data_IF_907646921952
#
_entry.id   IF_907646921952
#
_cell.length_a   1.000
_cell.length_b   1.000
_cell.length_c   1.000
_cell.angle_alpha   90.00
_cell.angle_beta   90.00
_cell.angle_gamma   90.00
#
_symmetry.space_group_name_H-M   'P 1'
#
loop_
_entity.id
_entity.type
_entity.pdbx_description
1 polymer ?
#
# COMPACT_ATOMS: atom_id res chain seq x y z
N UNK A 1 -1.70 -9.59 -7.46
CA UNK A 1 -0.30 -10.38 -7.04
C UNK A 1 -0.67 -11.58 -6.83
N UNK A 2 0.27 -12.80 -6.90
CA UNK A 2 0.55 -13.77 -6.90
C UNK A 2 0.88 -14.44 -5.61
N UNK A 3 -0.56 -15.28 -4.91
CA UNK A 3 -0.35 -15.88 -3.33
C UNK A 3 0.78 -16.61 -3.28
N UNK A 4 1.61 -16.60 -2.08
CA UNK A 4 2.86 -17.63 -2.36
C UNK A 4 1.95 -18.74 -1.39
N UNK A 5 2.75 -20.08 -1.81
CA UNK A 5 2.43 -21.40 -1.13
C UNK A 5 3.79 -21.34 -0.23
N UNK A 6 3.70 -21.53 1.13
CA UNK A 6 4.82 -21.51 1.78
C UNK A 6 5.58 -22.99 1.98
N UNK A 7 4.22 -23.68 2.07
CA UNK A 7 4.99 -25.22 1.86
C UNK A 7 5.34 -25.61 0.66
N UNK A 8 6.01 -25.15 -0.30
CA UNK A 8 6.58 -25.48 -1.41
C UNK A 8 7.73 -24.59 -1.05
N UNK A 9 8.42 -24.40 -0.05
CA UNK A 9 9.65 -23.18 0.03
C UNK A 9 10.33 -24.61 0.76
N UNK A 10 11.60 -24.53 0.57
CA UNK A 10 12.54 -24.79 0.85
C UNK A 10 12.77 -24.85 2.55
N UNK A 11 13.06 -25.13 3.35
CA UNK A 11 13.46 -24.92 4.78
C UNK A 11 14.80 -25.78 5.14
N UNK A 12 15.62 -25.04 5.37
CA UNK A 12 17.07 -25.35 6.14
C UNK A 12 16.72 -24.85 7.76
N UNK A 13 16.10 -25.85 8.55
CA UNK A 13 16.56 -25.09 10.18
C UNK A 13 17.02 -26.61 10.90
N UNK A 14 18.57 -26.70 10.96
CA UNK A 14 18.50 -27.50 12.19
C UNK A 14 18.44 -27.59 13.57
N UNK A 15 18.00 -26.82 14.09
CA UNK A 15 17.55 -26.49 15.39
C UNK A 15 15.80 -27.01 15.55
N UNK A 16 15.08 -26.84 14.31
CA UNK A 16 13.44 -27.19 13.91
C UNK A 16 12.87 -25.48 15.20
N UNK A 17 13.15 -24.86 14.40
CA UNK A 17 12.62 -23.36 15.51
C UNK A 17 11.55 -22.76 14.63
N UNK A 18 11.85 -22.99 13.00
CA UNK A 18 10.84 -22.51 12.19
C UNK A 18 9.51 -24.04 12.26
N UNK A 19 8.11 -23.39 11.78
CA UNK A 19 7.20 -24.14 11.26
C UNK A 19 6.47 -23.18 10.30
N UNK A 20 6.46 -24.07 8.99
CA UNK A 20 5.58 -23.45 8.12
C UNK A 20 3.98 -23.97 7.94
N UNK A 21 3.45 -23.47 7.53
CA UNK A 21 2.06 -23.98 6.94
C UNK A 21 1.40 -23.17 5.27
N UNK A 22 0.45 -23.17 4.70
CA UNK A 22 0.68 -22.82 3.34
C UNK A 22 0.33 -21.28 3.07
N UNK A 23 0.61 -20.78 4.62
CA UNK A 23 0.60 -19.11 4.31
C UNK A 23 1.46 -18.42 5.38
N UNK A 24 1.72 -19.22 6.55
CA UNK A 24 2.66 -18.73 7.13
C UNK A 24 4.16 -19.67 7.78
N UNK A 25 4.81 -19.10 8.24
CA UNK A 25 6.57 -18.90 8.48
C UNK A 25 5.97 -18.66 10.11
N UNK A 26 6.12 -19.22 11.08
CA UNK A 26 6.19 -19.54 12.93
C UNK A 26 7.41 -19.50 12.61
N UNK A 27 8.25 -18.37 13.83
CA UNK A 27 9.72 -19.07 14.47
C UNK A 27 9.74 -18.68 15.94
N UNK A 28 9.99 -19.56 16.48
CA UNK A 28 9.98 -19.80 18.20
C UNK A 28 11.38 -19.87 18.63
N UNK A 29 11.66 -18.98 18.89
CA UNK A 29 12.86 -18.49 19.94
C UNK A 29 14.51 -18.85 18.73
N UNK A 30 14.15 -18.20 18.09
CA UNK A 30 14.99 -18.15 16.47
C UNK A 30 15.90 -17.56 17.05
N UNK A 31 17.44 -18.00 17.19
CA UNK A 31 18.82 -16.91 18.13
C UNK A 31 19.39 -16.67 16.44
N UNK A 32 20.09 -15.98 16.66
CA UNK A 32 21.18 -14.77 15.66
C UNK A 32 22.36 -15.94 15.49
N UNK A 33 22.18 -16.98 16.13
CA UNK A 33 23.85 -17.83 15.39
C UNK A 33 23.02 -18.81 14.80
N UNK A 34 21.97 -19.17 14.82
CA UNK A 34 21.32 -20.39 13.81
C UNK A 34 21.48 -20.30 12.67
N UNK A 35 21.67 -20.89 11.76
CA UNK A 35 21.57 -20.97 10.31
C UNK A 35 20.71 -21.69 9.55
N UNK A 36 19.21 -20.92 9.99
CA UNK A 36 17.95 -21.30 9.38
C UNK A 36 17.07 -20.16 8.69
N UNK A 37 16.71 -20.64 7.86
CA UNK A 37 15.92 -19.77 6.47
C UNK A 37 14.90 -20.76 5.74
N UNK A 38 13.69 -20.29 5.61
CA UNK A 38 12.49 -20.27 4.34
C UNK A 38 12.51 -19.55 3.41
N UNK A 39 12.94 -20.05 1.96
CA UNK A 39 13.32 -19.97 0.36
C UNK A 39 13.12 -20.64 -0.42
N UNK A 40 12.31 -19.87 -1.48
CA UNK A 40 12.02 -20.52 -2.91
C UNK A 40 12.92 -20.17 -4.08
N UNK A 41 13.08 -20.78 -5.05
CA UNK A 41 13.94 -20.63 -5.69
C UNK A 41 12.74 -20.32 -7.23
N UNK A 42 12.53 -18.96 -7.63
CA UNK A 42 12.02 -18.72 -8.98
C UNK A 42 12.35 -18.70 -10.15
N UNK A 43 13.33 -19.27 -9.97
CA UNK A 43 14.59 -19.27 -11.45
C UNK A 43 15.12 -18.15 -11.22
N UNK A 44 16.00 -18.23 -12.53
CA UNK A 44 17.13 -16.94 -12.53
C UNK A 44 16.78 -15.97 -13.07
N UNK A 45 16.69 -14.70 -12.54
CA UNK A 45 16.34 -13.20 -12.91
C UNK A 45 14.70 -13.02 -12.85
N UNK A 46 14.27 -14.03 -11.65
CA UNK A 46 12.93 -13.65 -11.58
C UNK A 46 12.24 -12.46 -11.26
N UNK A 47 13.65 -11.74 -10.52
CA UNK A 47 12.80 -10.26 -9.93
C UNK A 47 14.25 -9.24 -10.87
N UNK A 48 13.96 -9.42 -11.80
CA UNK A 48 14.58 -8.39 -13.05
C UNK A 48 14.42 -7.08 -13.26
N UNK A 49 13.55 -6.70 -13.16
CA UNK A 49 13.07 -5.29 -12.82
C UNK A 49 11.99 -4.94 -11.77
N UNK A 50 11.21 -4.52 -12.05
CA UNK A 50 10.18 -3.82 -10.47
C UNK A 50 9.43 -4.84 -10.24
N UNK A 51 9.20 -4.74 -8.70
CA UNK A 51 8.76 -5.91 -8.21
C UNK A 51 7.45 -5.44 -6.76
N UNK A 52 6.87 -6.24 -6.78
CA UNK A 52 6.25 -5.78 -5.19
C UNK A 52 5.77 -7.27 -4.53
N UNK A 53 6.38 -7.07 -3.36
CA UNK A 53 6.16 -8.16 -2.37
C UNK A 53 5.49 -7.62 -1.34
N UNK A 54 4.39 -7.87 -0.64
CA UNK A 54 3.43 -7.69 0.64
C UNK A 54 3.31 -9.16 1.43
N UNK A 55 3.54 -8.80 2.59
CA UNK A 55 3.40 -9.74 3.62
C UNK A 55 2.73 -9.17 4.71
N UNK A 56 1.93 -10.10 6.19
CA UNK A 56 2.10 -9.99 7.09
C UNK A 56 3.26 -10.34 8.14
N UNK A 57 2.91 -9.45 9.35
CA UNK A 57 4.17 -9.55 10.45
C UNK A 57 3.58 -9.79 11.73
N UNK A 58 3.84 -10.44 13.14
CA UNK A 58 3.64 -10.43 13.85
C UNK A 58 4.97 -10.99 14.73
N UNK A 59 5.56 -9.64 15.91
CA UNK A 59 6.64 -10.10 17.03
C UNK A 59 6.18 -10.13 18.20
N UNK A 60 6.81 -11.34 18.72
CA UNK A 60 5.96 -11.96 20.50
C UNK A 60 7.20 -11.79 21.24
N UNK A 61 8.06 -12.59 21.38
CA UNK A 61 9.41 -12.42 22.09
C UNK A 61 10.50 -11.95 21.06
N UNK A 62 11.32 -11.12 21.99
CA UNK A 62 12.41 -10.81 21.34
C UNK A 62 13.84 -10.43 22.37
N UNK A 63 14.83 -11.21 22.46
CA UNK A 63 15.85 -10.47 23.80
C UNK A 63 16.29 -9.27 23.20
N UNK A 64 16.70 -8.05 23.89
CA UNK A 64 17.66 -7.32 23.28
C UNK A 64 18.92 -8.29 22.29
N UNK A 65 19.02 -6.94 21.58
CA UNK A 65 20.28 -7.31 20.61
C UNK A 65 19.66 -8.29 19.47
N UNK A 66 18.33 -9.21 19.56
CA UNK A 66 18.24 -9.73 18.53
C UNK A 66 17.86 -8.96 16.92
N UNK A 67 18.24 -10.37 16.44
CA UNK A 67 18.25 -9.89 14.66
C UNK A 67 17.66 -11.11 13.20
N UNK A 68 17.25 -10.37 12.82
CA UNK A 68 16.92 -11.28 11.45
C UNK A 68 16.61 -10.98 10.59
N UNK A 69 16.21 -11.43 9.05
CA UNK A 69 15.72 -11.29 7.88
C UNK A 69 14.39 -11.70 7.65
N UNK A 70 13.10 -10.92 7.36
CA UNK A 70 12.14 -11.56 6.72
C UNK A 70 12.15 -12.13 5.06
N UNK A 71 11.76 -10.97 4.66
CA UNK A 71 12.01 -10.61 3.32
C UNK A 71 12.93 -10.69 2.31
N UNK A 72 13.36 -11.06 1.47
CA UNK A 72 15.02 -11.22 1.51
C UNK A 72 14.58 -11.73 -0.15
N UNK A 73 15.47 -10.53 -0.75
CA UNK A 73 16.02 -11.65 -2.37
C UNK A 73 17.44 -11.80 -2.64
N UNK A 74 18.02 -12.98 -2.74
CA UNK A 74 19.29 -13.10 -3.27
C UNK A 74 19.19 -14.06 -4.92
N UNK A 75 20.66 -14.01 -4.90
CA UNK A 75 21.26 -15.21 -6.39
C UNK A 75 21.67 -16.39 -5.24
N UNK A 76 22.38 -16.71 -4.35
CA UNK A 76 22.62 -17.50 -3.24
C UNK A 76 21.59 -18.22 -2.50
N UNK A 77 21.71 -18.87 -2.35
CA UNK A 77 21.43 -19.54 -1.15
C UNK A 77 22.11 -19.52 0.39
N UNK A 78 21.92 -18.81 1.31
CA UNK A 78 22.64 -18.74 2.94
C UNK A 78 22.23 -17.68 3.52
N UNK A 79 22.49 -17.86 4.78
CA UNK A 79 21.87 -16.82 5.47
C UNK A 79 22.46 -15.43 5.73
N UNK A 80 22.02 -14.54 6.17
CA UNK A 80 22.51 -13.11 6.12
C UNK A 80 23.50 -12.58 6.06
N UNK A 81 24.42 -13.30 6.94
CA UNK A 81 26.03 -12.91 7.59
C UNK A 81 26.19 -13.85 6.16
N UNK A 82 26.85 -14.53 5.91
CA UNK A 82 27.27 -15.51 4.62
C UNK A 82 26.98 -14.78 3.22
N UNK A 83 25.83 -14.29 3.35
CA UNK A 83 25.49 -13.74 2.01
C UNK A 83 26.57 -12.04 2.12
N UNK A 84 26.74 -11.67 3.43
CA UNK A 84 27.46 -10.54 3.67
C UNK A 84 28.66 -10.83 3.41
N UNK A 85 29.35 -11.27 4.40
CA UNK A 85 30.99 -11.74 4.08
C UNK A 85 31.46 -12.25 2.61
N UNK A 86 30.45 -13.16 1.67
CA UNK A 86 31.26 -13.48 0.99
C UNK A 86 30.79 -12.94 -0.54
N UNK A 87 30.73 -11.55 0.20
CA UNK A 87 30.12 -10.75 -1.01
C UNK A 87 29.49 -11.27 -2.09
N UNK A 88 28.42 -11.27 -1.34
CA UNK A 88 27.38 -11.51 -2.43
C UNK A 88 25.90 -10.40 -2.41
N UNK A 89 24.94 -10.53 -3.39
CA UNK A 89 24.09 -9.43 -3.73
C UNK A 89 22.60 -9.71 -2.86
N UNK A 90 21.82 -8.58 -2.40
CA UNK A 90 20.73 -8.86 -1.47
C UNK A 90 19.88 -8.06 -1.07
N UNK A 91 18.60 -7.75 -1.44
CA UNK A 91 17.84 -6.49 -1.29
C UNK A 91 16.58 -7.42 -0.72
N UNK A 92 16.48 -6.26 0.56
CA UNK A 92 15.28 -7.24 1.78
C UNK A 92 14.74 -6.21 2.81
N UNK A 93 13.94 -6.59 3.92
CA UNK A 93 13.87 -5.88 5.13
C UNK A 93 14.22 -6.91 6.13
N UNK A 94 15.31 -6.46 7.13
CA UNK A 94 15.76 -6.60 8.64
C UNK A 94 15.51 -5.71 9.25
N UNK A 95 15.22 -6.73 10.40
CA UNK A 95 14.49 -6.47 11.98
C UNK A 95 15.39 -7.17 12.52
N UNK A 96 15.59 -5.99 13.76
CA UNK A 96 15.85 -6.02 14.87
C UNK A 96 15.61 -5.65 16.11
N UNK A 97 15.83 -6.05 17.49
CA UNK A 97 15.95 -5.39 18.53
C UNK A 97 16.92 -4.23 19.39
N UNK A 98 16.09 -2.89 19.74
CA UNK A 98 17.44 -2.41 19.95
C UNK A 98 18.02 -2.54 21.07
N UNK A 99 19.41 -2.33 21.36
CA UNK A 99 20.48 -2.99 22.85
C UNK A 99 19.54 -2.14 24.38
N UNK A 100 18.51 -0.93 23.62
CA UNK A 100 17.78 -0.53 25.55
C UNK A 100 16.13 -0.97 25.44
N UNK A 101 16.30 -0.98 26.63
CA UNK A 101 14.58 -1.80 27.09
C UNK A 101 13.78 -1.31 26.48
N UNK A 102 12.93 -1.51 26.15
CA UNK A 102 11.27 -0.64 25.10
C UNK A 102 10.18 -2.18 24.92
N UNK A 103 9.13 -1.87 24.64
CA UNK A 103 8.18 -2.66 23.92
C UNK A 103 8.89 -2.63 22.12
N UNK A 104 10.02 -1.77 21.37
CA UNK A 104 9.69 -1.56 20.10
C UNK A 104 10.94 -2.74 19.57
N UNK A 105 10.46 -3.13 18.23
CA UNK A 105 11.68 -3.44 17.46
C UNK A 105 11.95 -2.68 15.89
N UNK A 106 13.03 -2.78 15.26
CA UNK A 106 13.36 -2.32 14.19
C UNK A 106 12.53 -2.84 13.20
N UNK A 107 11.86 -2.02 12.01
CA UNK A 107 12.08 -2.42 10.69
C UNK A 107 13.12 -1.47 9.55
N UNK A 108 13.97 -1.93 9.25
CA UNK A 108 14.97 -1.58 8.30
C UNK A 108 15.07 -2.07 6.92
N UNK A 109 14.98 -1.43 5.72
CA UNK A 109 15.08 -1.73 4.78
C UNK A 109 16.80 -1.36 4.24
N UNK A 110 17.34 -2.48 3.52
CA UNK A 110 18.92 -3.05 3.48
C UNK A 110 18.81 -3.08 2.13
N UNK A 111 19.84 -2.81 1.48
CA UNK A 111 20.34 -3.49 0.85
C UNK A 111 22.36 -4.05 0.78
N UNK A 112 22.66 -5.22 0.35
CA UNK A 112 23.48 -5.68 0.17
C UNK A 112 24.40 -5.45 -0.74
N UNK A 113 25.26 -4.50 -1.34
CA UNK A 113 25.99 -4.70 -2.69
C UNK A 113 27.44 -4.93 -2.63
N UNK A 114 27.99 -6.80 -3.07
CA UNK A 114 28.82 -7.03 -3.07
C UNK A 114 29.40 -6.90 -1.68
N UNK A 115 28.76 -7.59 -0.53
CA UNK A 115 29.11 -7.54 0.27
C UNK A 115 29.07 -6.37 1.36
N UNK A 116 28.88 -5.00 1.15
CA UNK A 116 28.67 -3.82 1.43
C UNK A 116 27.07 -3.54 2.30
N UNK A 117 26.89 -3.56 3.41
CA UNK A 117 25.42 -3.19 3.91
C UNK A 117 25.38 -1.61 3.53
N UNK A 118 24.20 -1.68 2.67
CA UNK A 118 23.20 -0.34 3.23
C UNK A 118 22.18 -0.22 3.67
N UNK A 119 21.63 0.65 4.24
CA UNK A 119 20.44 0.81 5.10
C UNK A 119 19.44 1.92 4.72
N UNK A 120 18.33 2.01 4.81
CA UNK A 120 17.68 3.04 4.72
C UNK A 120 17.28 3.97 6.44
N UNK A 121 16.92 4.77 6.72
CA UNK A 121 16.22 5.36 7.65
C UNK A 121 15.51 4.31 8.47
N UNK A 122 15.72 4.03 10.17
CA UNK A 122 15.21 3.04 10.84
C UNK A 122 13.56 3.39 10.78
N UNK A 123 13.10 1.97 10.78
CA UNK A 123 11.41 2.24 11.08
C UNK A 123 11.08 1.88 12.51
N UNK A 124 11.00 2.73 13.41
CA UNK A 124 10.41 1.81 14.82
C UNK A 124 9.32 1.26 15.10
N UNK A 125 8.71 0.02 15.95
CA UNK A 125 7.66 -1.05 15.23
C UNK A 125 7.55 -1.21 17.09
N UNK A 126 5.88 -1.18 17.82
CA UNK A 126 5.72 -2.02 18.53
C UNK A 126 5.64 -3.55 18.72
N UNK A 127 6.27 -4.45 19.60
CA UNK A 127 5.99 -5.74 19.36
C UNK A 127 4.61 -6.06 20.03
N UNK A 128 4.00 -7.26 19.51
CA UNK A 128 2.73 -8.11 20.06
C UNK A 128 1.47 -7.08 18.81
N UNK A 129 1.95 -6.28 17.90
CA UNK A 129 1.16 -5.95 16.90
C UNK A 129 1.34 -6.41 15.38
N UNK A 130 0.11 -6.65 14.77
CA UNK A 130 0.43 -6.93 13.45
C UNK A 130 0.09 -5.87 12.73
N UNK A 131 1.52 -6.05 11.67
CA UNK A 131 1.60 -4.75 10.81
C UNK A 131 1.45 -5.53 9.33
N UNK A 132 1.45 -4.62 8.47
CA UNK A 132 1.49 -5.49 7.27
C UNK A 132 2.27 -4.60 6.53
N UNK A 133 3.36 -5.02 5.43
CA UNK A 133 4.24 -4.93 4.76
C UNK A 133 4.10 -4.33 3.45
N UNK A 134 4.60 -3.83 2.66
CA UNK A 134 4.78 -3.42 1.13
C UNK A 134 6.35 -3.16 0.75
N UNK A 135 6.96 -4.13 0.39
CA UNK A 135 8.43 -3.81 -0.06
C UNK A 135 8.45 -4.29 -1.76
N UNK A 136 8.97 -3.27 -2.24
CA UNK A 136 8.61 -3.03 -3.56
C UNK A 136 9.78 -2.36 -4.02
N UNK A 137 10.34 -2.44 -5.67
CA UNK A 137 11.79 -1.63 -6.30
C UNK A 137 10.85 -1.08 -7.57
N UNK A 138 11.03 0.20 -7.84
CA UNK A 138 10.84 1.12 -8.52
C UNK A 138 12.11 1.13 -9.45
N UNK A 139 12.10 0.76 -10.42
CA UNK A 139 13.49 1.33 -11.06
C UNK A 139 13.60 2.11 -12.25
N UNK A 140 12.49 2.83 -12.19
CA UNK A 140 12.27 4.20 -12.66
C UNK A 140 12.68 5.46 -11.96
N UNK A 141 12.90 5.29 -10.56
CA UNK A 141 13.37 6.26 -9.54
C UNK A 141 14.91 6.20 -9.71
N UNK A 142 15.79 6.76 -9.44
CA UNK A 142 17.16 7.04 -9.13
C UNK A 142 18.17 6.01 -10.57
N UNK A 143 19.32 6.35 -10.20
CA UNK A 143 19.78 5.79 -11.23
C UNK A 143 20.29 4.41 -11.82
N UNK A 144 20.09 3.54 -10.88
CA UNK A 144 20.37 2.47 -10.69
C UNK A 144 18.59 1.47 -10.48
N UNK A 145 17.38 2.18 -9.99
CA UNK A 145 16.32 2.32 -9.43
C UNK A 145 16.41 2.06 -7.77
N UNK A 146 15.39 2.18 -6.82
CA UNK A 146 14.78 1.97 -5.82
C UNK A 146 13.98 2.23 -4.83
N UNK A 147 14.46 1.10 -3.76
CA UNK A 147 13.62 0.48 -3.10
C UNK A 147 12.76 0.95 -2.22
N UNK A 148 11.84 0.39 -1.76
CA UNK A 148 10.86 0.78 -0.64
C UNK A 148 10.30 -0.09 0.45
N UNK A 149 9.80 0.35 0.88
CA UNK A 149 9.66 -0.30 2.46
C UNK A 149 8.14 0.77 2.92
N UNK A 150 6.94 0.37 2.72
CA UNK A 150 5.93 1.03 3.46
C UNK A 150 4.87 -0.14 4.66
N UNK A 151 4.95 0.34 5.72
CA UNK A 151 4.12 -0.35 6.68
C UNK A 151 3.05 0.07 7.11
N UNK A 152 2.10 -0.36 7.58
CA UNK A 152 0.58 -0.47 7.51
C UNK A 152 0.06 -0.65 8.48
N UNK A 153 -0.73 -0.15 9.64
CA UNK A 153 -1.35 -0.90 11.00
C UNK A 153 -2.77 -1.74 10.79
N UNK A 154 -3.33 -2.18 8.99
CA UNK A 154 -4.32 -2.89 9.01
C UNK A 154 -4.01 -3.39 7.32
N UNK A 155 -5.41 -4.80 7.44
CA UNK A 155 -4.45 -5.79 6.39
C UNK A 155 -5.33 -5.15 5.18
N UNK A 156 -6.09 -4.08 4.97
CA UNK A 156 -6.45 -3.47 3.89
C UNK A 156 -5.64 -2.67 3.26
N UNK A 157 -4.82 -2.24 3.89
CA UNK A 157 -3.14 -1.25 3.70
C UNK A 157 -3.40 -0.24 3.33
N UNK A 158 -4.40 0.70 4.03
CA UNK A 158 -4.85 1.69 4.05
C UNK A 158 -4.59 2.86 4.76
N UNK A 159 -3.95 2.71 6.22
CA UNK A 159 -3.69 3.48 7.54
C UNK A 159 -1.80 2.96 7.18
N UNK A 160 -1.38 3.96 6.51
CA UNK A 160 0.29 3.63 6.64
C UNK A 160 0.98 4.39 8.34
N UNK A 161 1.58 3.70 9.09
CA UNK A 161 2.16 3.89 10.08
C UNK A 161 3.64 4.44 9.81
N UNK A 162 4.51 3.60 8.43
CA UNK A 162 5.69 5.01 8.17
C UNK A 162 6.27 4.36 6.77
N UNK A 163 6.97 5.00 5.95
CA UNK A 163 7.79 4.80 4.83
C UNK A 163 8.63 4.99 4.68
N UNK A 164 9.59 4.24 3.84
CA UNK A 164 10.94 4.70 3.71
C UNK A 164 11.96 4.28 2.83
N UNK A 165 12.45 4.58 1.94
CA UNK A 165 13.10 4.05 0.39
C UNK A 165 14.57 4.33 0.56
N UNK A 166 15.61 3.43 -0.48
CA UNK A 166 16.79 3.36 -0.33
C UNK A 166 17.40 3.24 -1.83
N UNK A 167 17.96 4.10 -2.15
CA UNK A 167 18.46 4.47 -3.96
C UNK A 167 19.34 2.98 -3.72
N UNK A 168 19.57 1.63 -5.17
CA UNK A 168 20.28 1.00 -5.24
C UNK A 168 21.56 1.80 -5.35
N UNK A 169 22.88 0.82 -5.12
CA UNK A 169 24.15 1.27 -5.11
C UNK A 169 24.80 1.84 -6.39
N UNK A 170 24.96 0.46 -6.81
CA UNK A 170 26.17 0.72 -7.81
C UNK A 170 25.52 0.07 -9.58
N UNK A 171 24.22 -0.66 -9.32
CA UNK A 171 23.71 -1.48 -10.75
C UNK A 171 22.10 -1.82 -10.34
N UNK A 172 21.12 -2.20 -11.61
CA UNK A 172 19.95 -2.75 -11.02
C UNK A 172 20.44 -4.19 -11.10
N UNK A 173 19.89 -4.53 -10.02
CA UNK A 173 20.29 -6.09 -9.41
C UNK A 173 18.83 -6.87 -9.48
N UNK A 174 19.50 -8.10 -10.22
CA UNK A 174 18.36 -9.16 -10.66
C UNK A 174 18.28 -10.13 -9.49
N UNK A 175 17.18 -10.56 -9.26
CA UNK A 175 17.39 -11.69 -7.98
C UNK A 175 16.68 -13.64 -8.71
N UNK A 176 17.43 -14.20 -8.12
CA UNK A 176 16.33 -15.47 -8.32
C UNK A 176 15.55 -16.29 -7.17
N UNK A 177 16.45 -15.76 -5.74
CA UNK A 177 15.88 -16.44 -4.62
C UNK A 177 14.56 -15.46 -3.96
N UNK A 178 13.59 -16.13 -3.02
CA UNK A 178 12.72 -14.70 -2.11
C UNK A 178 12.65 -16.16 -1.24
N UNK A 179 13.50 -15.12 0.29
CA UNK A 179 12.96 -15.48 1.71
C UNK A 179 11.70 -15.56 2.69
N UNK A 180 10.83 -15.82 3.15
CA UNK A 180 10.03 -15.89 4.25
C UNK A 180 10.46 -15.31 5.05
N UNK A 181 11.49 -16.41 5.67
CA UNK A 181 12.12 -15.81 7.05
C UNK A 181 13.86 -16.47 6.79
N UNK A 182 14.66 -15.74 7.49
CA UNK A 182 16.12 -16.10 7.49
C UNK A 182 16.67 -15.14 8.81
N UNK A 183 17.45 -16.07 9.51
CA UNK A 183 18.61 -15.75 10.48
C UNK A 183 19.87 -15.11 10.09
N UNK A 184 20.28 -14.62 10.89
CA UNK A 184 21.45 -13.77 10.91
C UNK A 184 23.03 -14.59 11.17
N UNK A 185 22.91 -15.82 11.33
CA UNK A 185 24.08 -16.44 11.76
C UNK A 185 25.10 -15.77 12.49
N UNK A 186 24.93 -14.98 13.01
CA UNK A 186 26.21 -14.19 13.90
C UNK A 186 26.34 -14.13 15.28
N UNK A 187 27.06 -15.21 15.61
CA UNK A 187 27.87 -15.14 16.43
C UNK A 187 27.41 -14.96 18.38
N UNK A 188 26.12 -14.62 18.48
CA UNK A 188 25.32 -14.23 19.87
C UNK A 188 24.03 -15.14 19.51
N UNK A 189 23.60 -15.74 21.44
CA UNK A 189 22.18 -16.55 21.15
C UNK A 189 21.06 -15.71 21.26
N UNK A 190 21.16 -14.35 20.98
CA UNK A 190 20.08 -13.68 21.58
C UNK A 190 18.55 -13.94 20.26
N UNK A 191 17.62 -14.35 20.64
CA UNK A 191 16.49 -14.82 20.56
C UNK A 191 15.32 -13.67 20.21
N UNK A 192 14.35 -14.62 18.91
CA UNK A 192 13.28 -13.40 18.62
C UNK A 192 12.18 -14.75 18.57
N UNK A 193 10.92 -14.51 18.88
CA UNK A 193 9.61 -15.41 18.42
C UNK A 193 8.77 -14.45 17.25
N UNK A 194 8.04 -14.86 16.44
CA UNK A 194 7.15 -14.48 16.01
C UNK A 194 6.47 -15.08 14.36
N UNK A 195 5.87 -14.35 13.87
CA UNK A 195 5.64 -14.92 12.46
C UNK A 195 5.62 -14.29 11.13
N UNK A 196 5.54 -14.08 10.20
CA UNK A 196 5.02 -13.85 8.77
C UNK A 196 4.24 -14.83 8.46
N UNK A 197 3.24 -14.28 7.32
CA UNK A 197 2.36 -14.85 6.45
C UNK A 197 1.47 -13.97 5.35
N UNK A 198 1.57 -14.52 4.49
CA UNK A 198 0.18 -14.07 3.54
C UNK A 198 1.21 -13.60 2.39
N UNK A 199 1.97 -13.80 2.24
CA UNK A 199 3.24 -13.62 1.13
C UNK A 199 2.17 -13.31 -0.42
N UNK A 200 2.24 -11.94 -1.10
CA UNK A 200 1.71 -11.74 -2.29
C UNK A 200 3.18 -11.86 -2.98
N UNK A 201 3.20 -11.66 -4.23
CA UNK A 201 4.51 -11.24 -5.46
C UNK A 201 3.49 -10.53 -6.33
N UNK A 202 4.55 -10.06 -6.51
CA UNK A 202 3.98 -9.31 -8.28
C UNK A 202 5.33 -9.04 -9.00
N UNK A 203 5.70 -9.08 -10.18
CA UNK A 203 7.18 -8.31 -11.27
C UNK A 203 6.86 -7.62 -11.87
N UNK A 204 5.83 -6.70 -11.40
CA UNK A 204 5.13 -5.66 -11.93
C UNK A 204 4.68 -4.85 -10.76
N UNK A 205 4.95 -3.43 -11.13
CA UNK A 205 4.18 -2.15 -9.92
C UNK A 205 2.99 -2.10 -10.55
N UNK A 206 1.84 -1.38 -9.96
CA UNK A 206 0.67 -0.64 -10.51
C UNK A 206 1.37 0.67 -10.35
N UNK A 207 1.34 1.16 -11.41
CA UNK A 207 1.73 2.75 -11.23
C UNK A 207 0.54 3.72 -11.70
N UNK A 208 -0.50 3.08 -11.78
CA UNK A 208 -1.47 3.52 -11.61
C UNK A 208 -2.00 4.40 -10.16
N UNK A 209 -2.18 5.51 -10.03
CA UNK A 209 -2.99 6.02 -8.83
C UNK A 209 -4.39 6.17 -9.20
N UNK A 210 -5.03 5.27 -8.22
CA UNK A 210 -6.84 5.34 -8.28
C UNK A 210 -7.40 6.29 -7.12
N UNK A 211 -8.43 6.38 -7.46
CA UNK A 211 -9.32 7.83 -6.82
C UNK A 211 -10.98 7.28 -7.17
N UNK A 212 -11.69 7.22 -6.53
CA UNK A 212 -12.83 7.37 -6.54
C UNK A 212 -13.75 8.78 -5.81
N UNK A 213 -14.90 8.87 -6.66
CA UNK A 213 -15.84 10.03 -6.40
C UNK A 213 -17.42 9.65 -6.06
N UNK A 214 -17.86 9.76 -4.78
CA UNK A 214 -18.98 9.42 -4.32
C UNK A 214 -19.55 10.40 -3.87
N UNK A 215 -20.75 9.81 -3.49
CA UNK A 215 -22.12 10.77 -3.47
C UNK A 215 -21.62 11.91 -2.70
N UNK A 216 -22.22 13.17 -2.91
CA UNK A 216 -22.52 14.35 -2.09
C UNK A 216 -23.00 14.33 -0.80
N UNK A 217 -22.75 14.84 -0.44
CA UNK A 217 -23.92 15.01 1.15
C UNK A 217 -23.63 16.76 1.91
N UNK A 218 -24.84 16.98 2.14
CA UNK A 218 -24.95 18.05 2.85
C UNK A 218 -25.16 19.29 2.02
N UNK A 219 -25.69 19.20 0.94
CA UNK A 219 -25.81 20.08 -0.05
C UNK A 219 -26.67 21.00 0.30
N UNK A 220 -26.27 22.63 -0.13
CA UNK A 220 -27.34 24.03 0.48
C UNK A 220 -27.20 24.41 -0.63
N UNK A 221 -27.37 25.86 -0.65
CA UNK A 221 -27.43 26.90 -1.67
C UNK A 221 -26.32 27.16 -2.12
N UNK A 222 -25.10 27.03 -0.96
CA UNK A 222 -23.70 27.89 -1.42
C UNK A 222 -22.77 26.82 -1.15
N UNK A 223 -22.83 25.70 -0.82
CA UNK A 223 -21.62 24.57 -0.51
C UNK A 223 -22.18 23.13 -0.35
N UNK A 224 -21.27 22.45 -0.18
CA UNK A 224 -21.50 21.25 -0.01
C UNK A 224 -20.49 20.29 0.06
N UNK A 225 -20.82 19.13 0.71
CA UNK A 225 -19.85 17.98 0.95
C UNK A 225 -19.40 17.36 0.18
N UNK A 226 -18.06 16.92 -0.55
CA UNK A 226 -17.14 16.16 -1.53
C UNK A 226 -17.35 14.88 -0.58
N UNK A 227 -17.36 13.52 -0.44
CA UNK A 227 -17.07 12.27 -0.84
C UNK A 227 -16.25 11.23 -1.71
N UNK A 228 -15.34 11.07 -1.11
CA UNK A 228 -14.07 10.56 -2.10
C UNK A 228 -13.30 9.72 -1.53
N UNK A 229 -12.47 8.41 -2.51
CA UNK A 229 -11.36 7.67 -1.66
C UNK A 229 -10.27 7.72 -2.29
N UNK A 230 -9.36 7.99 -1.74
CA UNK A 230 -7.80 7.27 -2.69
C UNK A 230 -8.10 5.28 -2.75
N UNK A 231 -8.23 4.92 -3.59
CA UNK A 231 -8.17 3.29 -4.02
C UNK A 231 -6.99 2.90 -4.13
N UNK A 232 -5.79 3.61 -4.67
CA UNK A 232 -5.01 2.78 -5.17
C UNK A 232 -3.84 4.32 -4.87
N UNK A 233 -2.66 4.36 -4.22
CA UNK A 233 -1.67 5.32 -4.29
C UNK A 233 -0.78 5.12 -5.31
N UNK A 234 -0.87 3.94 -5.97
CA UNK A 234 0.21 3.52 -7.36
C UNK A 234 1.94 4.09 -6.53
N UNK A 235 2.42 4.17 -7.52
CA UNK A 235 4.11 3.89 -7.06
C UNK A 235 4.60 5.22 -5.98
N UNK A 236 3.69 6.10 -5.63
CA UNK A 236 4.75 7.09 -5.13
C UNK A 236 3.65 7.76 -3.99
N UNK A 237 3.58 8.49 -2.88
CA UNK A 237 2.71 8.52 -1.76
C UNK A 237 2.17 10.02 -2.90
N UNK A 238 0.71 10.10 -2.45
CA UNK A 238 -0.13 11.52 -3.02
C UNK A 238 -0.09 12.53 -2.47
N UNK A 239 0.35 13.70 -2.89
CA UNK A 239 1.32 15.00 -3.02
C UNK A 239 0.15 16.39 -2.67
N UNK A 240 -1.36 15.53 -3.51
CA UNK A 240 -2.43 16.41 -3.36
C UNK A 240 -3.46 15.61 -3.78
N UNK A 241 -4.73 15.90 -2.91
CA UNK A 241 -5.75 15.38 -2.82
C UNK A 241 -7.28 16.29 -2.96
N UNK A 242 -8.16 15.56 -3.20
CA UNK A 242 -9.52 16.52 -3.21
C UNK A 242 -10.40 16.70 -3.87
N UNK A 243 -10.76 17.45 -4.35
CA UNK A 243 -12.58 17.60 -5.75
C UNK A 243 -11.95 18.88 -6.56
N UNK A 244 -12.36 18.24 -7.97
CA UNK A 244 -12.82 19.60 -8.80
C UNK A 244 -14.44 19.65 -8.84
N UNK A 245 -14.69 20.44 -9.10
CA UNK A 245 -16.26 20.81 -9.90
C UNK A 245 -16.42 22.51 -10.90
N UNK A 246 -17.41 21.51 -11.68
CA UNK A 246 -17.54 22.84 -12.88
C UNK A 246 -19.06 22.39 -12.76
N UNK A 247 -19.71 23.32 -13.77
CA UNK A 247 -21.20 22.72 -14.26
C UNK A 247 -21.20 22.12 -15.87
N UNK A 248 -19.63 22.35 -16.06
CA UNK A 248 -19.50 21.22 -17.33
C UNK A 248 -18.77 19.95 -16.97
N UNK A 249 -19.18 18.73 -17.77
CA UNK A 249 -18.73 17.93 -17.60
C UNK A 249 -17.22 17.20 -17.17
N UNK A 250 -16.63 16.32 -16.67
CA UNK A 250 -14.87 16.16 -16.24
C UNK A 250 -14.30 17.59 -16.13
N UNK A 251 -14.74 17.90 -14.60
CA UNK A 251 -13.56 18.80 -13.96
C UNK A 251 -12.45 18.45 -13.71
N UNK A 252 -11.35 19.41 -13.80
CA UNK A 252 -10.15 18.99 -13.24
C UNK A 252 -9.38 19.99 -12.86
N UNK A 253 -8.64 20.14 -11.60
CA UNK A 253 -7.93 20.88 -11.09
C UNK A 253 -7.67 22.32 -11.30
N UNK A 254 -7.55 22.60 -12.60
CA UNK A 254 -7.61 23.93 -12.84
C UNK A 254 -9.11 24.80 -13.13
N UNK A 255 -10.13 24.10 -12.67
CA UNK A 255 -11.08 24.48 -12.33
C UNK A 255 -11.71 24.82 -10.91
N UNK A 256 -13.01 24.78 -10.53
CA UNK A 256 -12.82 25.28 -8.87
C UNK A 256 -12.54 23.95 -8.77
N UNK A 257 -11.43 23.90 -7.33
CA UNK A 257 -11.15 22.79 -6.98
C UNK A 257 -11.09 22.93 -5.13
N UNK A 258 -10.83 22.09 -4.53
CA UNK A 258 -10.20 21.98 -3.36
C UNK A 258 -9.14 21.19 -2.73
N UNK A 259 -7.96 21.49 -2.39
CA UNK A 259 -6.73 20.94 -1.90
C UNK A 259 -6.35 20.57 -0.95
N UNK A 260 -7.13 18.95 -0.53
CA UNK A 260 -6.62 19.11 1.07
C UNK A 260 -5.15 18.46 1.35
N UNK A 261 -4.44 18.79 0.44
CA UNK A 261 -2.96 18.37 0.56
C UNK A 261 -2.61 16.93 0.44
N UNK A 262 -1.36 16.38 1.11
CA UNK A 262 -0.93 15.16 0.78
C UNK A 262 -2.23 14.50 1.10
N UNK A 263 -2.25 13.03 0.61
CA UNK A 263 -3.05 11.89 1.18
C UNK A 263 -2.84 10.72 1.13
N UNK A 264 -3.39 9.72 1.58
CA UNK A 264 -3.22 8.25 1.91
C UNK A 264 -4.28 7.75 1.75
N UNK A 265 -4.10 6.06 1.80
CA UNK A 265 -5.15 5.16 1.13
C UNK A 265 -6.68 5.34 1.95
N UNK A 266 -7.94 5.03 1.31
CA UNK A 266 -9.36 5.51 2.10
C UNK A 266 -9.98 6.38 1.63
N UNK A 267 -10.64 6.66 2.41
CA UNK A 267 -11.88 7.73 2.14
C UNK A 267 -11.48 9.10 2.61
N UNK A 268 -11.32 10.12 2.06
CA UNK A 268 -11.26 11.45 2.82
C UNK A 268 -13.29 12.31 1.92
N UNK A 269 -13.03 13.65 2.63
CA UNK A 269 -13.73 14.61 2.04
C UNK A 269 -13.43 15.73 2.31
N UNK A 270 -14.06 16.90 1.33
CA UNK A 270 -13.63 18.23 1.18
C UNK A 270 -14.64 19.19 1.35
N UNK A 271 -15.22 20.33 2.24
CA UNK A 271 -15.76 21.24 1.70
C UNK A 271 -15.83 22.20 0.33
N UNK A 272 -17.02 21.43 0.10
CA UNK A 272 -17.13 22.55 -1.79
C UNK A 272 -17.95 24.02 -0.90
N UNK A 273 -17.33 24.91 -1.48
CA UNK A 273 -17.93 26.48 -1.14
C UNK A 273 -17.90 27.24 -2.67
N UNK A 274 -18.93 28.02 -2.65
CA UNK A 274 -18.87 29.13 -3.77
C UNK A 274 -19.96 29.05 -4.46
N UNK A 275 -20.94 27.62 -4.27
CA UNK A 275 -21.40 27.38 -5.07
C UNK A 275 -23.17 28.45 -5.48
N UNK A 276 -23.62 28.18 -6.64
CA UNK A 276 -24.84 29.32 -6.70
C UNK A 276 -26.17 28.32 -6.70
N UNK A 277 -27.13 28.83 -6.00
CA UNK A 277 -28.59 28.12 -5.62
C UNK A 277 -28.96 27.46 -6.92
N UNK A 278 -29.66 26.64 -6.44
CA UNK A 278 -30.23 26.12 -8.15
C UNK A 278 -29.66 25.80 -9.51
N UNK A 279 -28.36 25.29 -8.77
CA UNK A 279 -27.06 25.40 -10.37
C UNK A 279 -27.12 24.09 -9.77
N UNK A 280 -27.35 23.40 -11.83
CA UNK A 280 -26.19 22.08 -11.66
C UNK A 280 -24.73 22.13 -11.59
N UNK A 281 -23.67 20.69 -11.19
CA UNK A 281 -22.70 20.96 -10.83
C UNK A 281 -21.97 19.07 -10.97
N UNK A 282 -21.15 19.46 -11.56
CA UNK A 282 -20.38 17.87 -11.85
C UNK A 282 -19.41 17.88 -10.84
N UNK A 283 -18.79 17.07 -10.29
CA UNK A 283 -18.09 16.94 -9.46
C UNK A 283 -16.87 15.67 -9.36
N UNK A 284 -15.60 15.78 -9.59
CA UNK A 284 -14.87 14.68 -9.18
C UNK A 284 -13.71 14.56 -8.13
N UNK A 285 -13.66 13.70 -7.63
CA UNK A 285 -12.40 13.23 -6.61
C UNK A 285 -11.20 13.09 -7.41
N UNK A 286 -9.95 13.96 -7.02
CA UNK A 286 -8.60 13.57 -7.13
C UNK A 286 -7.85 13.46 -6.39
N UNK A 287 -6.88 12.59 -7.14
CA UNK A 287 -5.22 12.53 -6.29
C UNK A 287 -4.27 12.53 -7.59
N UNK A 288 -3.47 13.54 -6.68
CA UNK A 288 -1.63 13.73 -7.14
C UNK A 288 -0.86 13.08 -6.89
N UNK A 289 0.23 12.52 -7.64
CA UNK A 289 0.95 11.68 -7.24
C UNK A 289 2.61 12.54 -8.32
N UNK A 290 3.75 11.58 -8.01
CA UNK A 290 4.68 12.08 -8.99
C UNK A 290 4.85 11.53 -10.09
N UNK A 291 3.61 10.97 -10.78
CA UNK A 291 2.75 10.07 -12.06
C UNK A 291 2.01 10.77 -12.76
N UNK A 292 1.55 12.25 -12.02
CA UNK A 292 0.44 13.11 -12.52
C UNK A 292 -0.77 12.62 -11.20
N UNK A 293 -1.98 13.71 -12.08
CA UNK A 293 -3.47 13.58 -11.07
C UNK A 293 -4.11 13.18 -12.06
N UNK A 294 -5.07 11.77 -11.25
CA UNK A 294 -5.83 11.04 -11.67
C UNK A 294 -7.35 11.32 -11.03
N UNK A 295 -8.48 11.40 -11.66
CA UNK A 295 -9.27 11.83 -11.17
C UNK A 295 -10.40 10.25 -11.46
N UNK A 296 -11.52 10.68 -10.24
CA UNK A 296 -12.80 9.71 -10.24
C UNK A 296 -13.76 9.73 -11.06
N UNK A 297 -15.07 9.18 -10.88
CA UNK A 297 -16.18 9.15 -12.00
C UNK A 297 -16.84 10.43 -11.88
N UNK A 298 -17.40 11.14 -12.84
CA UNK A 298 -18.47 12.42 -12.41
C UNK A 298 -19.40 11.76 -11.55
N UNK A 299 -19.88 12.68 -10.20
CA UNK A 299 -20.49 12.99 -9.39
C UNK A 299 -21.98 14.14 -9.92
N UNK A 300 -22.95 13.77 -9.78
CA UNK A 300 -24.11 15.05 -10.18
C UNK A 300 -24.79 15.78 -9.15
N UNK A 301 -24.80 16.69 -8.80
CA UNK A 301 -25.48 17.50 -7.62
C UNK A 301 -26.68 18.74 -8.40
N UNK A 302 -27.48 18.78 -7.29
CA UNK A 302 -28.18 20.52 -7.92
C UNK A 302 -28.09 21.46 -6.40
N UNK A 303 -27.32 22.37 -6.05
CA UNK A 303 -27.19 23.05 -4.90
C UNK A 303 -28.26 23.50 -4.98
N UNK A 304 -29.15 24.42 -3.18
CA UNK A 304 -30.54 24.45 -3.23
C UNK A 304 -30.66 24.55 -1.70
N UNK A 305 -31.13 25.91 -1.42
CA UNK A 305 -31.93 26.29 -0.11
C UNK A 305 -33.08 25.31 0.09
N UNK A 306 -33.60 24.61 1.01
CA UNK A 306 -34.71 23.62 0.99
C UNK A 306 -34.57 22.40 1.71
N UNK A 307 -33.35 22.20 2.21
CA UNK A 307 -32.83 20.96 2.91
C UNK A 307 -33.02 19.64 2.16
N UNK A 308 -32.55 19.47 0.85
CA UNK A 308 -32.09 18.70 -0.10
C UNK A 308 -31.64 18.97 -1.65
N UNK A 309 -30.57 19.36 -1.05
CA UNK A 309 -29.85 19.16 -2.66
C UNK A 309 -29.90 17.65 -3.40
N UNK A 310 -30.85 17.65 -4.47
CA UNK A 310 -30.80 16.17 -5.15
C UNK A 310 -29.36 15.37 -5.60
N UNK A 311 -28.60 14.64 -5.37
CA UNK A 311 -27.93 13.82 -5.99
C UNK A 311 -28.55 12.95 -6.91
N UNK A 312 -27.67 12.80 -8.01
CA UNK A 312 -28.51 11.63 -8.81
C UNK A 312 -27.23 11.06 -8.97
N UNK A 313 -27.22 9.72 -8.68
CA UNK A 313 -26.53 9.10 -8.96
C UNK A 313 -26.77 7.89 -10.58
N UNK A 314 -25.58 7.94 -11.48
CA UNK A 314 -26.32 6.81 -12.67
C UNK A 314 -25.79 5.62 -11.75
N UNK A 315 -27.36 5.24 -12.48
CA UNK A 315 -27.55 4.15 -12.39
C UNK A 315 -28.39 3.11 -11.26
N UNK A 316 -28.88 4.17 -10.29
CA UNK A 316 -29.87 4.10 -9.14
C UNK A 316 -32.09 4.69 -9.94
N UNK A 317 -32.54 4.52 -9.75
CA UNK A 317 -33.95 4.40 -9.61
C UNK A 317 -34.19 5.45 -8.37
N UNK A 318 -34.53 6.47 -8.75
CA UNK A 318 -34.74 8.05 -7.65
C UNK A 318 -36.12 8.06 -7.88
N UNK A 319 -37.50 8.38 -7.32
CA UNK A 319 -38.39 8.44 -6.93
C UNK A 319 -38.21 10.19 -6.53
N UNK A 320 -38.68 11.70 -7.06
CA UNK A 320 -38.46 12.87 -6.83
C UNK A 320 -40.41 12.75 -7.20
N UNK A 321 -40.79 13.28 -6.09
CA UNK A 321 -41.96 14.05 -5.88
C UNK A 321 -42.98 12.72 -6.39
N UNK A 322 -43.80 12.60 -7.72
CA UNK A 322 -44.36 11.97 -8.63
C UNK A 322 -44.05 11.28 -9.37
N UNK A 323 -42.60 11.68 -9.98
CA UNK A 323 -42.18 11.17 -10.77
C UNK A 323 -41.09 9.90 -10.92
N UNK A 324 -40.76 8.77 -11.75
CA UNK A 324 -39.89 8.05 -11.79
C UNK A 324 -38.50 9.18 -12.44
N UNK A 325 -37.50 8.97 -12.09
CA UNK A 325 -36.11 9.50 -12.97
C UNK A 325 -35.18 8.54 -12.74
N UNK A 326 -34.84 8.49 -14.15
CA UNK A 326 -33.76 7.65 -14.01
C UNK A 326 -32.49 8.34 -15.30
N UNK A 327 -31.13 8.23 -15.01
CA UNK A 327 -30.20 8.39 -15.57
C UNK A 327 -29.87 7.56 -16.48
N UNK A 328 -29.53 7.77 -18.10
CA UNK A 328 -28.83 6.97 -18.97
C UNK A 328 -27.19 6.49 -18.40
N UNK A 329 -27.10 5.45 -18.40
CA UNK A 329 -25.64 4.93 -18.14
C UNK A 329 -25.00 5.09 -19.70
N UNK A 330 -25.11 5.57 -20.31
CA UNK A 330 -24.24 5.48 -21.26
C UNK A 330 -24.42 7.40 -22.31
N UNK A 331 -25.23 8.21 -21.63
CA UNK A 331 -25.07 9.89 -21.74
C UNK A 331 -24.98 10.92 -20.75
N UNK A 332 -25.55 10.13 -19.40
CA UNK A 332 -25.36 10.68 -18.23
C UNK A 332 -26.87 11.87 -18.18
N UNK A 333 -27.95 11.44 -19.31
CA UNK A 333 -28.84 12.24 -19.20
C UNK A 333 -29.86 11.88 -18.01
N UNK A 334 -30.32 13.09 -17.41
CA UNK A 334 -31.76 12.44 -16.80
C UNK A 334 -32.67 12.76 -17.58
N UNK A 335 -33.83 11.26 -17.70
CA UNK A 335 -34.83 11.39 -18.05
C UNK A 335 -36.30 11.21 -17.05
N UNK A 336 -37.31 11.49 -17.61
CA UNK A 336 -38.28 11.34 -16.30
C UNK A 336 -39.56 10.60 -17.25
N UNK A 337 -40.17 9.78 -16.83
CA UNK A 337 -41.69 9.71 -16.83
C UNK A 337 -42.52 10.19 -16.03
N UNK A 338 -43.60 10.64 -16.78
CA UNK A 338 -44.97 11.11 -15.69
C UNK A 338 -45.93 10.06 -16.04
N UNK A 339 -46.61 9.95 -15.28
CA UNK A 339 -47.48 9.21 -14.81
C UNK A 339 -48.84 9.48 -13.90
N UNK A 340 -50.06 9.26 -14.02
CA UNK A 340 -51.08 9.22 -12.94
C UNK A 340 -50.97 7.85 -11.69
N UNK A 341 -51.04 8.31 -10.78
CA UNK A 341 -51.00 6.86 -9.36
C UNK A 341 -52.51 6.58 -9.84
N UNK A 342 -52.82 5.14 -10.24
CA UNK A 342 -53.68 5.16 -10.24
C UNK A 342 -54.12 4.50 -8.86
N UNK A 343 -55.32 4.15 -8.37
CA UNK A 343 -55.56 3.44 -6.68
C UNK A 343 -55.43 2.09 -7.00
#
# INVERSE_FOLDING_TARGET
MATEVLTTYTETDPNSKIAVTTSRATWTSLARNEDAYVYFDKGVAFFDGDFVIEFDLHTILSETDAQFVWCALANVVDDFRGIEINSEDMQGVRFSRPAAAGASFRAILTEIDGGTRREATVITLTHLTNYYLKFYRDESVGTFGTIYLVVYSDAARTVIVSSVALGLATSKKDFRYIYAIMSANQGTTKATSGWTQNFEISTTIATALQVSTQAMTVITATTATGNGAIDDTGISSVTAHGHAWNTSVDPVTGDNNVDNGAGSLGVFTSSITGLLDGQKYYVRAYATNTEGTVYGANVVFTSGVGGGGTQLIPGNLSVVQNRLHWVGHDDGRERFIEGTLVP
#
